data_IF_488567349186
#
_entry.id   IF_488567349186
#
_cell.length_a   1.000
_cell.length_b   1.000
_cell.length_c   1.000
_cell.angle_alpha   90.00
_cell.angle_beta   90.00
_cell.angle_gamma   90.00
#
_symmetry.space_group_name_H-M   'P 1'
#
loop_
_entity.id
_entity.type
_entity.pdbx_description
1 polymer ?
#
# COMPACT_ATOMS: atom_id res chain seq x y z
N UNK A 1 -10.54 5.28 0.37
CA UNK A 1 -10.03 5.91 1.69
C UNK A 1 -8.93 6.76 1.59
N UNK A 2 -8.55 7.93 1.48
CA UNK A 2 -7.56 8.90 1.54
C UNK A 2 -7.44 8.87 0.06
N UNK A 3 -6.18 9.57 -0.39
CA UNK A 3 -6.13 9.69 -1.97
C UNK A 3 -5.91 8.60 -3.02
N UNK A 4 -4.86 7.23 -2.42
CA UNK A 4 -5.09 6.28 -2.71
C UNK A 4 -5.72 5.12 -3.18
N UNK A 5 -7.27 4.84 -2.16
CA UNK A 5 -7.55 3.29 -2.07
C UNK A 5 -9.10 3.97 -1.97
N UNK A 6 -10.09 3.59 -2.95
CA UNK A 6 -11.43 3.92 -3.35
C UNK A 6 -12.23 2.33 -3.23
N UNK A 7 -13.42 2.31 -1.84
CA UNK A 7 -14.18 1.44 -1.96
C UNK A 7 -15.11 1.81 -2.22
N UNK A 8 -16.04 0.56 -3.03
CA UNK A 8 -16.88 0.48 -3.97
C UNK A 8 -18.04 -0.91 -3.08
N UNK A 9 -18.90 -0.47 -2.21
CA UNK A 9 -18.96 -1.34 -1.38
C UNK A 9 -20.85 -1.44 -2.14
N UNK A 10 -21.02 -2.92 -2.58
CA UNK A 10 -22.28 -4.04 -2.90
C UNK A 10 -23.62 -3.68 -1.71
N UNK A 11 -24.41 -2.61 -2.07
CA UNK A 11 -25.57 -2.62 -1.06
C UNK A 11 -26.72 -3.08 -1.81
N UNK A 12 -26.61 -3.96 -2.88
CA UNK A 12 -27.45 -4.39 -2.99
C UNK A 12 -27.46 -5.96 -3.02
N UNK A 13 -28.90 -6.92 -3.19
CA UNK A 13 -29.22 -8.40 -3.02
C UNK A 13 -28.35 -8.91 -4.52
N UNK A 14 -28.15 -8.31 -4.97
CA UNK A 14 -27.49 -9.00 -6.63
C UNK A 14 -26.07 -9.34 -6.77
N UNK A 15 -25.06 -8.84 -5.73
CA UNK A 15 -24.07 -9.60 -5.77
C UNK A 15 -23.06 -8.71 -6.94
N UNK A 16 -23.75 -7.26 -7.07
CA UNK A 16 -23.17 -6.35 -8.31
C UNK A 16 -23.15 -4.63 -7.60
N UNK A 17 -22.08 -4.46 -7.91
CA UNK A 17 -22.07 -2.63 -7.48
C UNK A 17 -22.28 -1.98 -8.79
N UNK A 18 -23.27 -1.63 -9.17
CA UNK A 18 -23.54 -0.35 -10.36
C UNK A 18 -22.62 0.67 -9.93
N UNK A 19 -22.56 1.40 -11.24
CA UNK A 19 -21.83 2.97 -11.74
C UNK A 19 -20.55 3.66 -10.65
N UNK A 20 -19.49 2.47 -10.71
CA UNK A 20 -18.31 3.08 -9.79
C UNK A 20 -17.56 4.14 -11.12
N UNK A 21 -17.55 4.80 -10.50
CA UNK A 21 -16.51 6.44 -11.33
C UNK A 21 -15.12 5.90 -10.75
N UNK A 22 -14.08 6.35 -11.83
CA UNK A 22 -12.95 6.31 -11.43
C UNK A 22 -12.46 7.80 -11.83
N UNK A 23 -12.03 8.33 -10.71
CA UNK A 23 -11.20 9.95 -10.92
C UNK A 23 -9.57 9.38 -12.21
N UNK A 24 -9.30 10.45 -12.31
CA UNK A 24 -8.02 10.55 -13.35
C UNK A 24 -6.86 9.58 -12.92
N UNK A 25 -6.05 9.27 -13.89
CA UNK A 25 -5.29 8.23 -13.62
C UNK A 25 -5.14 6.86 -13.49
N UNK A 26 -4.59 5.72 -13.37
CA UNK A 26 -4.57 4.66 -13.15
C UNK A 26 -5.05 3.87 -12.18
N UNK A 27 -6.15 2.71 -11.85
CA UNK A 27 -6.53 2.27 -11.18
C UNK A 27 -6.67 0.80 -10.94
N UNK A 28 -6.22 0.29 -10.06
CA UNK A 28 -6.00 -1.19 -9.78
C UNK A 28 -7.09 -2.35 -8.92
N UNK A 29 -7.62 -2.85 -9.49
CA UNK A 29 -8.36 -4.00 -8.81
C UNK A 29 -8.05 -4.84 -8.22
N UNK A 30 -8.22 -4.44 -6.39
CA UNK A 30 -6.70 -5.02 -5.33
C UNK A 30 -7.06 -6.45 -5.34
N UNK A 31 -7.96 -7.19 -5.15
CA UNK A 31 -8.48 -8.59 -5.43
C UNK A 31 -8.02 -9.19 -6.54
N UNK A 32 -8.12 -8.99 -7.90
CA UNK A 32 -7.82 -9.77 -9.21
C UNK A 32 -6.43 -8.81 -9.73
N UNK A 33 -5.45 -7.98 -9.69
CA UNK A 33 -5.00 -6.60 -10.16
C UNK A 33 -5.51 -5.97 -11.24
N UNK A 34 -6.42 -6.44 -11.75
CA UNK A 34 -6.97 -6.02 -12.76
C UNK A 34 -7.09 -4.43 -12.87
N UNK A 35 -6.31 -3.73 -14.42
CA UNK A 35 -6.27 -2.51 -14.83
C UNK A 35 -7.60 -1.75 -14.92
N UNK A 36 -8.03 -1.10 -14.62
CA UNK A 36 -8.67 0.63 -15.23
C UNK A 36 -8.69 1.82 -15.76
N UNK A 37 -8.72 2.28 -16.48
CA UNK A 37 -8.51 3.48 -16.72
C UNK A 37 -9.29 4.50 -16.54
N UNK A 38 -8.95 5.86 -15.23
CA UNK A 38 -9.61 7.15 -14.74
C UNK A 38 -10.09 7.69 -15.64
N UNK A 39 -10.82 8.72 -15.36
CA UNK A 39 -11.81 9.35 -15.99
C UNK A 39 -13.50 8.78 -16.95
N UNK A 40 -13.29 7.50 -15.82
CA UNK A 40 -14.31 6.60 -16.84
C UNK A 40 -15.30 6.32 -15.69
N UNK A 41 -16.44 5.91 -15.93
CA UNK A 41 -17.72 4.65 -15.64
C UNK A 41 -17.26 3.20 -15.73
N UNK A 42 -17.33 2.65 -14.69
CA UNK A 42 -17.65 1.40 -15.19
C UNK A 42 -19.40 1.26 -14.38
N UNK A 43 -20.06 0.38 -15.55
CA UNK A 43 -21.46 0.43 -15.16
C UNK A 43 -21.58 -0.49 -14.23
N UNK A 44 -20.60 -1.71 -14.50
CA UNK A 44 -21.69 -2.88 -13.67
C UNK A 44 -19.61 -3.45 -13.10
N UNK A 45 -19.28 -3.49 -11.91
CA UNK A 45 -18.74 -4.52 -11.27
C UNK A 45 -19.07 -6.02 -10.37
N UNK A 46 -18.96 -7.10 -11.19
CA UNK A 46 -19.60 -8.53 -10.24
C UNK A 46 -18.62 -8.74 -9.06
N UNK A 47 -18.86 -8.81 -7.84
CA UNK A 47 -18.54 -9.17 -6.98
C UNK A 47 -19.16 -10.12 -6.14
N UNK A 48 -18.10 -11.71 -5.48
CA UNK A 48 -18.93 -12.25 -4.62
C UNK A 48 -19.33 -11.78 -3.39
N UNK A 49 -19.73 -12.77 -2.36
CA UNK A 49 -20.46 -12.04 -1.56
C UNK A 49 -19.94 -11.93 -0.41
N UNK A 50 -18.77 -12.30 -0.17
CA UNK A 50 -17.49 -12.40 0.67
C UNK A 50 -16.55 -11.20 0.39
N UNK A 51 -16.67 -10.34 -1.18
CA UNK A 51 -15.88 -9.77 -1.75
C UNK A 51 -16.03 -8.40 -2.13
N UNK A 52 -15.59 -7.26 -0.80
CA UNK A 52 -16.37 -5.65 -1.57
C UNK A 52 -14.88 -5.04 -2.35
N UNK A 53 -15.94 -4.53 -3.18
CA UNK A 53 -14.78 -4.09 -4.15
C UNK A 53 -13.60 -2.87 -3.78
N UNK A 54 -12.53 -2.82 -4.32
CA UNK A 54 -11.71 -1.96 -3.48
C UNK A 54 -10.49 -1.89 -4.62
N UNK A 55 -10.29 -0.53 -5.06
CA UNK A 55 -9.33 -0.17 -6.03
C UNK A 55 -8.43 0.66 -5.45
N UNK A 56 -7.36 0.61 -5.62
CA UNK A 56 -5.67 1.29 -5.28
C UNK A 56 -5.26 2.33 -6.61
N UNK A 57 -4.74 3.59 -6.59
CA UNK A 57 -4.66 4.52 -7.38
C UNK A 57 -2.77 4.22 -7.84
N UNK A 58 -2.86 4.28 -9.01
CA UNK A 58 -1.53 4.00 -9.40
C UNK A 58 -0.58 5.38 -8.80
N UNK A 59 0.92 4.91 -8.00
CA UNK A 59 1.24 5.39 -7.26
C UNK A 59 1.31 5.33 -6.14
N UNK A 60 0.30 4.77 -5.73
CA UNK A 60 0.13 4.39 -4.13
C UNK A 60 1.29 3.58 -3.65
N UNK A 61 1.36 3.80 -2.28
CA UNK A 61 2.12 3.43 -0.72
C UNK A 61 0.80 2.66 0.15
N UNK A 62 0.61 1.69 0.35
CA UNK A 62 0.16 1.23 1.01
C UNK A 62 0.67 0.51 2.17
N UNK A 63 0.89 0.77 3.54
CA UNK A 63 1.31 -0.17 4.58
C UNK A 63 0.44 -0.80 5.11
N UNK A 64 0.82 -2.54 5.51
CA UNK A 64 0.15 -2.78 5.79
C UNK A 64 0.72 -3.77 7.17
N UNK A 65 -0.29 -4.17 8.15
CA UNK A 65 0.79 -4.92 9.17
C UNK A 65 0.24 -6.26 9.08
N UNK A 66 0.76 -7.12 9.94
CA UNK A 66 0.23 -8.74 9.89
C UNK A 66 -1.32 -9.35 10.05
N UNK A 67 -1.57 -9.58 9.15
CA UNK A 67 -3.17 -10.32 9.34
C UNK A 67 -3.24 -10.59 11.20
N UNK A 68 -4.28 -10.39 11.57
CA UNK A 68 -4.39 -10.45 13.09
C UNK A 68 -6.24 -9.94 13.58
N UNK A 69 -6.82 -10.68 13.99
CA UNK A 69 -8.07 -10.41 15.07
C UNK A 69 -8.74 -9.59 15.35
N UNK A 70 -7.39 -8.82 16.24
CA UNK A 70 -7.71 -7.45 16.96
C UNK A 70 -6.08 -6.99 17.14
N UNK A 71 -6.34 -5.61 17.29
CA UNK A 71 -4.94 -5.13 17.16
C UNK A 71 -3.78 -5.10 18.54
N UNK A 72 -2.73 -5.56 18.08
CA UNK A 72 -1.85 -6.08 19.14
C UNK A 72 -1.67 -8.08 19.62
N UNK A 73 -2.87 -8.20 18.66
CA UNK A 73 -2.67 -9.84 18.42
C UNK A 73 -0.96 -10.31 18.22
N UNK A 74 -0.34 -10.17 17.60
CA UNK A 74 0.83 -10.10 16.88
C UNK A 74 1.44 -8.71 16.85
N UNK A 75 3.35 -8.80 16.89
CA UNK A 75 3.75 -7.81 16.92
C UNK A 75 3.60 -6.77 15.28
N UNK A 76 4.03 -5.88 15.64
CA UNK A 76 4.00 -4.86 14.79
C UNK A 76 5.74 -4.80 13.71
N UNK A 77 6.89 -5.76 14.20
CA UNK A 77 8.16 -5.97 13.89
C UNK A 77 8.02 -5.84 12.22
N UNK A 78 7.48 -6.81 11.50
CA UNK A 78 7.14 -6.54 10.01
C UNK A 78 5.99 -5.53 9.60
N UNK A 79 6.31 -4.87 8.94
CA UNK A 79 5.43 -4.00 8.10
C UNK A 79 5.46 -4.91 6.71
N UNK A 80 4.60 -5.12 6.12
CA UNK A 80 4.26 -5.06 4.42
C UNK A 80 4.27 -3.71 3.68
N UNK A 81 5.25 -3.18 2.51
CA UNK A 81 4.28 -2.10 1.86
C UNK A 81 4.03 -2.64 0.31
N UNK A 82 2.69 -2.23 0.11
CA UNK A 82 2.51 -3.11 -1.23
C UNK A 82 2.10 -1.49 -2.10
N UNK A 83 2.98 -1.55 -2.69
CA UNK A 83 3.62 -0.36 -3.60
C UNK A 83 3.02 -0.73 -5.38
N UNK A 84 2.90 0.33 -5.78
CA UNK A 84 2.17 0.64 -7.06
C UNK A 84 2.36 1.89 -7.53
N UNK A 85 3.59 1.75 -7.65
CA UNK A 85 4.64 2.60 -8.58
C UNK A 85 4.43 3.14 -9.42
N UNK A 86 4.26 4.76 -9.72
CA UNK A 86 3.76 5.91 -10.88
C UNK A 86 4.62 7.33 -10.51
N UNK A 87 5.33 7.15 -11.28
CA UNK A 87 6.43 8.92 -11.05
C UNK A 87 6.88 9.01 -9.80
N UNK A 88 7.18 9.87 -8.88
CA UNK A 88 7.46 10.26 -7.64
C UNK A 88 6.19 10.41 -6.68
N UNK A 89 5.89 9.57 -5.59
CA UNK A 89 5.07 9.54 -4.51
C UNK A 89 5.59 9.64 -3.10
N UNK A 90 5.14 9.56 -2.23
CA UNK A 90 5.42 9.58 -0.97
C UNK A 90 4.54 9.39 0.00
N UNK A 91 4.31 8.60 0.87
CA UNK A 91 3.75 8.60 2.22
C UNK A 91 3.76 8.37 3.24
N UNK A 92 3.66 9.21 4.41
CA UNK A 92 4.32 9.50 5.62
C UNK A 92 3.45 8.74 6.75
N UNK A 93 3.96 7.48 7.04
CA UNK A 93 3.89 6.79 7.88
C UNK A 93 3.80 7.18 9.32
N UNK A 94 2.54 7.40 10.07
CA UNK A 94 2.79 7.93 11.63
C UNK A 94 1.86 6.88 12.24
N UNK A 95 2.52 6.96 13.76
CA UNK A 95 2.31 5.45 14.69
C UNK A 95 2.25 6.54 16.28
N UNK A 96 1.39 6.00 16.73
CA UNK A 96 1.86 6.42 18.12
C UNK A 96 1.55 5.18 18.96
N UNK A 97 1.05 5.23 20.25
CA UNK A 97 0.86 4.01 20.92
C UNK A 97 -0.52 3.42 21.04
N UNK A 98 -1.57 3.99 20.21
CA UNK A 98 -2.59 3.68 19.56
C UNK A 98 -3.82 3.13 21.17
N UNK A 99 -3.19 3.71 21.89
CA UNK A 99 -3.89 3.87 23.59
C UNK A 99 -4.55 4.89 24.25
N UNK A 100 -3.25 5.79 24.37
CA UNK A 100 -3.16 7.00 24.93
C UNK A 100 -3.42 8.41 24.15
N UNK A 101 -3.57 9.55 24.59
CA UNK A 101 -3.66 10.71 24.10
C UNK A 101 -2.21 11.48 23.88
N UNK A 102 -1.11 11.04 24.19
CA UNK A 102 0.22 11.74 24.79
C UNK A 102 0.48 11.69 22.88
N UNK A 103 0.05 11.07 22.39
CA UNK A 103 0.57 11.82 20.67
C UNK A 103 0.04 13.51 20.73
N UNK A 104 -0.63 13.96 21.39
CA UNK A 104 -1.04 15.34 21.89
C UNK A 104 0.43 16.37 22.46
N UNK A 105 0.79 15.51 23.32
CA UNK A 105 1.99 16.19 24.12
C UNK A 105 3.60 15.64 23.11
N UNK A 106 3.39 15.50 21.82
CA UNK A 106 4.50 15.04 21.12
C UNK A 106 5.09 13.54 20.83
N UNK A 107 4.18 12.57 21.67
CA UNK A 107 4.54 11.12 21.66
C UNK A 107 4.04 10.50 20.58
N UNK A 108 4.39 10.68 19.23
CA UNK A 108 4.63 9.49 18.17
C UNK A 108 5.34 9.40 17.01
N UNK A 109 6.03 8.81 16.69
CA UNK A 109 6.70 8.83 14.99
C UNK A 109 6.00 8.60 14.00
N UNK A 110 6.96 9.58 12.76
CA UNK A 110 6.90 9.54 11.58
C UNK A 110 7.69 9.17 10.65
N UNK A 111 7.77 8.17 9.98
CA UNK A 111 8.46 7.55 8.59
C UNK A 111 7.77 7.76 7.41
N UNK A 112 9.48 8.20 6.79
CA UNK A 112 8.99 8.78 5.44
C UNK A 112 9.34 7.99 4.68
N UNK A 113 8.05 6.88 3.55
CA UNK A 113 8.13 6.34 2.63
C UNK A 113 8.21 7.05 1.18
N UNK A 114 8.91 7.38 0.37
CA UNK A 114 9.12 7.45 -0.92
C UNK A 114 9.45 6.41 -1.82
N UNK A 115 8.74 6.88 -2.95
CA UNK A 115 9.04 5.95 -4.17
C UNK A 115 9.22 6.65 -5.41
N UNK A 116 9.90 6.77 -6.03
CA UNK A 116 10.42 7.16 -7.53
C UNK A 116 10.65 5.98 -8.57
N UNK A 117 9.77 6.16 -9.66
CA UNK A 117 9.80 5.14 -11.22
C UNK A 117 9.34 5.91 -11.99
N UNK A 118 9.74 5.26 -13.44
CA UNK A 118 9.31 5.76 -14.43
C UNK A 118 7.62 5.99 -14.31
N UNK A 119 6.92 6.80 -15.33
CA UNK A 119 5.95 7.06 -15.40
C UNK A 119 5.65 5.72 -17.27
N UNK A 120 5.97 4.86 -17.15
CA UNK A 120 6.09 3.97 -17.89
C UNK A 120 6.95 2.34 -17.43
N UNK A 121 6.14 1.36 -18.69
CA UNK A 121 7.08 0.03 -18.09
C UNK A 121 8.42 -0.17 -17.55
N UNK A 122 9.25 0.59 -18.46
CA UNK A 122 10.91 0.58 -18.33
C UNK A 122 11.29 1.24 -17.70
N UNK A 123 12.32 1.32 -16.60
CA UNK A 123 12.79 1.81 -15.75
C UNK A 123 13.57 1.48 -14.44
N UNK A 124 14.25 2.13 -13.64
CA UNK A 124 14.46 1.62 -12.27
C UNK A 124 13.23 2.00 -11.16
N UNK A 125 12.65 1.49 -10.23
CA UNK A 125 12.08 1.80 -9.08
C UNK A 125 13.05 1.75 -7.77
N UNK A 126 12.93 3.24 -7.30
CA UNK A 126 13.48 3.10 -6.36
C UNK A 126 12.72 3.52 -5.24
N UNK A 127 13.17 2.64 -3.97
CA UNK A 127 12.15 2.93 -2.48
C UNK A 127 13.27 3.34 -1.58
N UNK A 128 12.97 4.29 -0.76
CA UNK A 128 13.46 5.38 0.05
C UNK A 128 12.91 5.39 1.11
N UNK A 129 13.01 4.58 2.59
CA UNK A 129 12.63 4.24 3.77
C UNK A 129 13.58 4.91 4.22
N UNK A 130 12.71 6.14 4.56
CA UNK A 130 13.77 7.32 5.71
C UNK A 130 13.50 6.70 7.25
N UNK A 131 14.82 7.00 7.89
CA UNK A 131 14.46 6.92 9.71
C UNK A 131 13.42 7.44 10.13
N UNK A 132 12.98 6.81 11.13
CA UNK A 132 11.88 7.63 11.98
C UNK A 132 12.23 8.56 12.76
N UNK A 133 11.11 9.31 12.49
CA UNK A 133 11.31 11.09 13.43
C UNK A 133 10.44 11.12 14.18
N UNK A 134 10.66 11.24 16.13
CA UNK A 134 10.02 11.22 16.76
C UNK A 134 10.15 9.76 17.86
N UNK A 135 9.15 9.67 18.69
CA UNK A 135 9.37 8.37 19.41
C UNK A 135 7.98 8.70 20.45
N UNK A 136 7.19 6.90 20.64
CA UNK A 136 6.65 6.86 21.27
C UNK A 136 6.65 5.37 22.63
N UNK A 137 5.63 5.39 23.47
CA UNK A 137 5.96 4.21 24.29
C UNK A 137 5.23 2.98 23.02
N UNK A 138 6.69 1.82 23.24
CA UNK A 138 6.34 0.67 22.22
C UNK A 138 6.53 0.63 20.83
N UNK A 139 7.30 2.13 20.50
CA UNK A 139 7.84 2.02 19.10
C UNK A 139 9.13 1.40 18.71
N UNK A 140 8.75 0.33 17.81
CA UNK A 140 9.70 -0.26 17.48
C UNK A 140 10.91 0.16 16.84
N UNK A 141 11.99 -0.18 17.80
CA UNK A 141 13.63 0.27 17.32
C UNK A 141 14.39 -0.10 15.72
N UNK A 142 13.66 -1.42 16.03
CA UNK A 142 13.85 -2.43 14.32
C UNK A 142 12.81 -2.65 13.78
N UNK A 143 12.90 -2.55 12.59
CA UNK A 143 11.79 -3.31 11.82
C UNK A 143 12.27 -3.89 10.30
N UNK A 144 11.36 -4.83 10.13
CA UNK A 144 11.48 -5.33 8.47
C UNK A 144 10.23 -4.92 7.76
N UNK A 145 11.05 -4.77 6.71
CA UNK A 145 9.82 -4.39 5.46
C UNK A 145 9.93 -5.66 4.80
N UNK A 146 8.62 -5.49 4.27
CA UNK A 146 8.00 -6.51 2.84
C UNK A 146 8.00 -5.58 1.93
N UNK A 147 8.65 -5.38 1.23
CA UNK A 147 8.01 -4.91 -0.24
C UNK A 147 7.31 -5.43 -1.31
N UNK A 148 5.88 -5.70 -1.29
CA UNK A 148 5.27 -5.98 -2.55
C UNK A 148 5.41 -4.80 -4.04
N UNK A 149 5.79 -5.28 -4.71
CA UNK A 149 6.61 -4.08 -6.08
C UNK A 149 5.17 -4.56 -7.25
N UNK A 150 3.82 -4.16 -7.59
CA UNK A 150 3.13 -4.38 -8.47
C UNK A 150 3.63 -3.96 -9.53
N UNK A 151 4.09 -5.24 -10.03
CA UNK A 151 4.80 -4.53 -11.86
C UNK A 151 4.36 -5.41 -12.74
N UNK A 152 4.55 -5.30 -13.95
CA UNK A 152 4.34 -6.03 -15.05
C UNK A 152 5.37 -7.07 -15.45
N UNK A 153 6.61 -6.66 -15.19
CA UNK A 153 7.48 -7.71 -15.36
C UNK A 153 8.57 -8.04 -13.72
N UNK A 154 8.52 -8.97 -14.19
CA UNK A 154 10.17 -9.27 -12.70
C UNK A 154 11.19 -8.36 -13.23
N UNK A 155 11.88 -7.74 -12.21
CA UNK A 155 13.04 -7.02 -12.19
C UNK A 155 14.42 -7.89 -12.38
N UNK A 156 15.03 -7.20 -13.33
CA UNK A 156 16.30 -7.99 -13.93
C UNK A 156 17.51 -8.01 -12.55
N UNK A 157 17.09 -6.77 -11.62
CA UNK A 157 18.14 -6.79 -10.78
C UNK A 157 17.39 -5.99 -9.81
N UNK A 158 18.09 -6.61 -8.88
CA UNK A 158 17.31 -5.96 -7.11
C UNK A 158 18.64 -5.30 -6.22
N UNK A 159 19.19 -4.48 -5.61
CA UNK A 159 19.86 -3.86 -5.21
C UNK A 159 19.17 -3.36 -3.40
N UNK A 160 19.74 -3.72 -2.47
CA UNK A 160 19.00 -3.02 -1.15
C UNK A 160 20.89 -2.22 -0.85
N UNK A 161 20.89 -0.95 -0.82
CA UNK A 161 22.06 -0.32 -0.01
C UNK A 161 23.15 -0.51 -1.06
N UNK A 162 23.16 -0.57 -2.33
CA UNK A 162 23.53 -0.80 -3.70
C UNK A 162 24.52 -2.62 -3.41
N UNK A 163 24.10 -3.13 -2.53
CA UNK A 163 24.55 -4.11 -2.41
C UNK A 163 23.94 -5.26 -3.39
N UNK A 164 23.77 -6.21 -4.62
CA UNK A 164 22.74 -7.00 -5.38
C UNK A 164 22.08 -8.07 -4.10
N UNK A 165 21.02 -8.59 -4.39
CA UNK A 165 20.17 -9.09 -3.81
C UNK A 165 19.47 -10.49 -4.80
N UNK A 166 20.09 -11.69 -4.06
CA UNK A 166 20.30 -12.91 -4.83
C UNK A 166 18.55 -13.38 -4.60
N UNK A 167 17.97 -13.89 -5.96
CA UNK A 167 16.21 -13.94 -5.81
C UNK A 167 16.12 -15.58 -4.88
N UNK A 168 15.43 -15.69 -4.44
CA UNK A 168 14.86 -16.71 -3.69
C UNK A 168 13.92 -17.12 -4.53
N UNK A 169 13.94 -18.51 -4.70
CA UNK A 169 13.13 -19.41 -5.73
C UNK A 169 12.22 -19.62 -4.89
N UNK A 170 11.28 -19.15 -4.85
CA UNK A 170 10.08 -19.92 -3.61
C UNK A 170 9.74 -21.58 -4.19
N UNK A 171 9.46 -22.27 -2.84
CA UNK A 171 9.69 -23.31 -2.19
C UNK A 171 8.52 -23.92 -3.17
#
# INVERSE_FOLDING_TARGET
SGEWMMVAPVYTRKNVRDSIYFPAGEWYDYWTGKKYEGGKWLDKYEAKLDICPVFIRQGAIIPMYPDMNYVGEKPADVLTLDLYPYGNTSFNLYEDDGLTRDYKKGEFARTLISVSSPKGEKGTITVDIAKAKGDYKGHYQERTYLLDVRSESSPSNVTVAEKPLSAISPE
#
